data_IF_876388680625
#
_entry.id   IF_876388680625
#
_cell.length_a   1.000
_cell.length_b   1.000
_cell.length_c   1.000
_cell.angle_alpha   90.00
_cell.angle_beta   90.00
_cell.angle_gamma   90.00
#
_symmetry.space_group_name_H-M   'P 1'
#
loop_
_entity.id
_entity.type
_entity.pdbx_description
1 polymer ?
#
# COMPACT_ATOMS: atom_id res chain seq x y z
N UNK A 1 5.93 -5.61 -4.06
CA UNK A 1 6.79 -4.94 -5.04
C UNK A 1 7.79 -6.18 -6.12
N UNK A 2 7.75 -6.02 -7.01
CA UNK A 2 8.63 -7.73 -7.93
C UNK A 2 10.58 -7.03 -7.59
N UNK A 3 10.90 -6.38 -7.52
CA UNK A 3 12.10 -6.00 -6.79
C UNK A 3 12.41 -6.64 -5.65
N UNK A 4 13.50 -7.01 -5.51
CA UNK A 4 14.13 -8.16 -3.90
C UNK A 4 13.55 -6.62 -2.60
N UNK A 5 13.04 -5.52 -2.93
CA UNK A 5 12.61 -4.80 -1.78
C UNK A 5 10.93 -4.97 -2.34
N UNK A 6 10.37 -4.67 -0.81
CA UNK A 6 8.83 -4.22 -0.36
C UNK A 6 8.94 -3.00 0.47
N UNK A 7 7.53 -1.82 -0.35
CA UNK A 7 7.65 -0.32 0.57
C UNK A 7 6.01 -0.61 0.48
N UNK A 8 5.59 0.22 1.67
CA UNK A 8 4.37 0.18 2.10
C UNK A 8 3.99 1.88 1.55
N UNK A 9 2.51 2.07 1.03
CA UNK A 9 2.09 3.01 0.35
C UNK A 9 1.08 3.09 1.35
N UNK A 10 0.91 4.43 1.47
CA UNK A 10 -0.84 4.93 2.79
C UNK A 10 -1.23 6.26 1.14
N UNK A 11 -2.19 6.07 1.01
CA UNK A 11 -3.14 7.25 0.44
C UNK A 11 -4.83 7.45 1.24
N UNK A 12 -4.80 8.48 0.89
CA UNK A 12 -6.02 8.83 1.52
C UNK A 12 -7.26 8.56 0.40
N UNK A 13 -8.51 8.41 0.74
CA UNK A 13 -9.79 7.66 0.12
C UNK A 13 -10.41 8.83 -1.40
N UNK A 14 -9.61 9.85 -1.36
CA UNK A 14 -9.51 10.22 -2.62
C UNK A 14 -8.04 9.97 -4.00
N UNK A 15 -7.30 9.29 -2.92
CA UNK A 15 -6.32 9.07 -3.74
C UNK A 15 -5.10 9.76 -4.02
N UNK A 16 -5.06 10.49 -2.77
CA UNK A 16 -3.67 11.68 -3.08
C UNK A 16 -2.73 11.08 -2.26
N UNK A 17 -1.56 10.79 -2.62
CA UNK A 17 -0.47 9.88 -1.78
C UNK A 17 0.10 10.92 -0.24
N UNK A 18 -0.05 10.01 0.92
CA UNK A 18 0.03 10.71 2.29
C UNK A 18 1.65 10.23 2.22
N UNK A 19 2.25 8.64 1.94
CA UNK A 19 3.28 8.11 3.01
C UNK A 19 4.13 7.16 1.45
N UNK A 20 5.14 7.41 1.43
CA UNK A 20 5.76 5.75 0.74
C UNK A 20 6.71 5.33 1.72
N UNK A 21 7.01 4.29 2.59
CA UNK A 21 7.65 3.80 3.71
C UNK A 21 9.37 3.74 3.28
N UNK A 22 10.23 3.80 4.32
CA UNK A 22 11.22 3.24 3.26
C UNK A 22 11.02 1.80 3.00
N UNK A 23 12.52 1.01 1.80
CA UNK A 23 12.01 -0.37 1.52
C UNK A 23 12.69 -1.17 2.44
N UNK A 24 12.30 -1.87 2.56
CA UNK A 24 12.26 -3.09 3.45
C UNK A 24 12.61 -4.38 2.27
N UNK A 25 13.24 -5.60 3.03
CA UNK A 25 13.36 -6.38 1.88
C UNK A 25 12.14 -7.41 1.94
N UNK A 26 12.26 -7.57 0.48
CA UNK A 26 10.80 -8.23 -0.11
C UNK A 26 10.55 -10.07 0.12
N UNK A 27 10.92 -10.34 1.40
CA UNK A 27 10.68 -11.93 1.69
C UNK A 27 9.49 -11.61 2.26
N UNK A 28 9.31 -10.13 3.34
CA UNK A 28 8.47 -10.56 4.54
C UNK A 28 6.62 -10.24 3.87
N UNK A 29 5.81 -10.70 4.58
CA UNK A 29 4.28 -10.98 4.16
C UNK A 29 4.02 -9.35 4.52
N UNK A 30 2.90 -8.57 3.66
CA UNK A 30 2.38 -7.55 3.74
C UNK A 30 2.40 -6.76 5.19
N UNK A 31 1.61 -7.91 5.99
CA UNK A 31 1.51 -7.43 7.59
C UNK A 31 2.70 -7.71 8.37
N UNK A 32 3.84 -7.92 8.02
CA UNK A 32 4.89 -8.30 8.69
C UNK A 32 5.55 -6.51 8.15
N UNK A 33 5.51 -6.16 6.91
CA UNK A 33 6.20 -5.34 6.79
C UNK A 33 5.10 -3.95 7.08
N UNK A 34 4.17 -3.84 7.11
CA UNK A 34 3.25 -3.04 7.68
C UNK A 34 3.78 -2.25 9.27
N UNK A 35 4.10 -4.01 10.03
CA UNK A 35 4.91 -3.29 11.27
C UNK A 35 6.25 -2.89 10.89
N UNK A 36 6.82 -3.45 10.22
CA UNK A 36 8.94 -3.32 10.01
C UNK A 36 8.97 -1.79 9.93
N UNK A 37 7.53 -1.29 9.25
CA UNK A 37 8.44 0.40 8.59
C UNK A 37 7.64 1.29 9.59
N UNK A 38 6.71 1.34 10.88
CA UNK A 38 6.21 1.79 11.88
C UNK A 38 4.98 2.50 11.63
N UNK A 39 4.44 1.90 10.64
CA UNK A 39 3.40 2.21 10.06
C UNK A 39 1.85 1.94 10.84
N UNK A 40 2.17 0.63 11.58
CA UNK A 40 1.05 0.27 12.68
C UNK A 40 1.34 1.37 14.07
N UNK A 41 2.22 1.91 13.93
CA UNK A 41 1.89 3.18 15.50
C UNK A 41 1.56 4.53 14.99
N UNK A 42 1.50 4.52 13.69
CA UNK A 42 1.51 6.04 13.00
C UNK A 42 -0.20 6.34 12.56
N UNK A 43 -0.40 4.99 12.40
CA UNK A 43 -1.96 5.40 12.02
C UNK A 43 -3.29 4.98 12.68
N UNK A 44 -4.26 5.39 12.21
CA UNK A 44 -5.39 4.63 13.18
C UNK A 44 -5.91 3.62 12.56
N UNK A 45 -5.59 2.31 12.65
CA UNK A 45 -6.02 1.30 12.08
C UNK A 45 -7.57 1.14 11.77
N UNK A 46 -7.98 1.05 13.11
CA UNK A 46 -9.66 0.91 12.61
C UNK A 46 -10.23 1.89 12.04
N UNK A 47 -9.76 3.04 11.20
CA UNK A 47 -10.27 3.47 9.79
C UNK A 47 -8.97 3.83 9.03
N UNK A 48 -8.35 2.67 9.17
CA UNK A 48 -7.21 2.36 7.59
C UNK A 48 -7.97 0.70 6.92
N UNK A 49 -8.12 1.26 5.67
CA UNK A 49 -8.88 0.13 4.69
C UNK A 49 -6.91 -0.45 4.29
N UNK A 50 -7.52 -1.94 4.05
CA UNK A 50 -6.24 -2.26 3.57
C UNK A 50 -6.60 -3.90 2.94
N UNK A 51 -5.79 -3.98 2.15
CA UNK A 51 -5.67 -5.33 1.36
C UNK A 51 -6.13 -7.44 2.40
N UNK A 52 -6.40 -7.89 2.09
CA UNK A 52 -6.66 -9.21 2.72
C UNK A 52 -5.43 -9.53 3.26
N UNK A 53 -4.30 -9.56 2.53
CA UNK A 53 -2.83 -9.33 3.32
C UNK A 53 -2.69 -8.84 4.43
N UNK A 54 -3.40 -7.83 4.87
CA UNK A 54 -3.04 -7.26 6.34
C UNK A 54 -4.58 -7.44 7.03
N UNK A 55 -4.80 -9.09 7.03
CA UNK A 55 -5.55 -9.78 7.70
C UNK A 55 -5.24 -9.89 9.28
N UNK A 56 -5.60 -9.28 10.27
CA UNK A 56 -4.87 -9.30 11.85
C UNK A 56 -4.23 -8.20 12.14
N UNK A 57 -3.82 -6.92 11.42
CA UNK A 57 -3.40 -5.98 11.64
C UNK A 57 -4.18 -5.14 12.55
N UNK A 58 -5.19 -5.19 12.77
CA UNK A 58 -6.86 -4.84 13.37
C UNK A 58 -7.32 -3.33 11.93
N UNK A 59 -6.65 -3.23 11.20
CA UNK A 59 -7.40 -2.39 9.71
C UNK A 59 -8.37 -3.42 9.24
N UNK A 60 -8.87 -2.39 8.86
CA UNK A 60 -10.64 -2.33 8.08
C UNK A 60 -9.75 -3.44 6.20
N UNK A 61 -10.31 -4.47 6.81
CA UNK A 61 -9.81 -5.20 5.87
C UNK A 61 -11.42 -5.94 4.44
N UNK A 62 -11.57 -6.92 3.38
CA UNK A 62 -12.77 -7.14 2.71
C UNK A 62 -12.54 -8.82 4.42
N UNK A 63 -13.53 -8.79 4.26
CA UNK A 63 -14.31 -10.25 5.34
C UNK A 63 -14.34 -11.11 4.20
N UNK A 64 -13.64 -12.39 4.71
CA UNK A 64 -13.79 -13.54 3.98
C UNK A 64 -14.67 -14.64 4.43
N UNK A 65 -15.25 -15.26 3.39
CA UNK A 65 -16.46 -16.43 3.37
C UNK A 65 -15.44 -17.77 4.80
N UNK A 66 -16.45 -18.18 6.21
CA UNK A 66 -15.97 -19.06 6.35
C UNK A 66 -15.84 -20.15 5.64
N UNK A 67 -15.13 -21.36 6.27
CA UNK A 67 -15.26 -22.23 5.35
C UNK A 67 -16.66 -23.07 5.99
N UNK A 68 -16.95 -23.25 6.90
CA UNK A 68 -18.20 -23.62 7.60
C UNK A 68 -19.42 -22.83 6.57
N UNK A 69 -19.39 -21.67 5.74
CA UNK A 69 -20.36 -20.83 5.50
C UNK A 69 -20.55 -21.41 3.83
N UNK A 70 -21.46 -21.81 3.41
CA UNK A 70 -22.21 -22.21 1.91
C UNK A 70 -22.25 -20.60 1.42
N UNK A 71 -22.36 -19.92 1.39
CA UNK A 71 -22.56 -18.14 1.18
C UNK A 71 -21.78 -17.32 1.74
N UNK A 72 -21.28 -16.17 1.21
CA UNK A 72 -20.74 -14.74 2.09
C UNK A 72 -21.89 -14.17 2.49
N UNK A 73 -21.94 -13.88 4.08
CA UNK A 73 -23.75 -13.61 4.62
C UNK A 73 -23.38 -12.04 3.49
N UNK A 74 -25.29 -11.31 4.07
CA UNK A 74 -25.25 -10.48 2.81
C UNK A 74 -24.67 -9.24 4.06
N UNK A 75 -24.32 -9.19 5.49
CA UNK A 75 -23.54 -7.74 5.88
C UNK A 75 -22.28 -7.68 5.47
N UNK A 76 -21.35 -8.94 5.02
CA UNK A 76 -19.93 -9.10 4.67
C UNK A 76 -20.30 -8.94 3.05
N UNK A 77 -21.22 -9.01 2.35
CA UNK A 77 -21.01 -8.51 0.77
C UNK A 77 -21.14 -6.59 1.02
N UNK A 78 -21.93 -6.00 2.11
CA UNK A 78 -22.38 -4.60 2.07
C UNK A 78 -20.85 -3.84 2.13
N UNK A 79 -20.07 -4.69 3.60
CA UNK A 79 -18.63 -4.25 4.03
C UNK A 79 -17.52 -4.29 2.73
N UNK A 80 -17.81 -5.64 2.40
CA UNK A 80 -17.04 -5.73 1.13
C UNK A 80 -17.16 -4.84 -0.24
N UNK A 81 -18.31 -4.54 -0.29
CA UNK A 81 -18.69 -3.18 -1.69
C UNK A 81 -17.83 -2.14 -1.47
N UNK A 82 -18.12 -1.67 0.17
CA UNK A 82 -17.72 -0.99 0.60
C UNK A 82 -16.16 -0.32 0.67
N UNK A 83 -15.68 -1.38 0.86
CA UNK A 83 -13.96 -1.78 0.88
C UNK A 83 -13.10 -1.58 -0.35
N UNK A 84 -14.42 -2.05 -1.11
CA UNK A 84 -13.44 -2.49 -2.73
C UNK A 84 -14.12 -1.28 -3.75
N UNK A 85 -14.72 -0.97 -3.03
CA UNK A 85 -15.13 0.65 -3.74
C UNK A 85 -14.07 1.58 -3.75
N UNK A 86 -13.36 1.83 -2.31
CA UNK A 86 -12.31 2.68 -1.49
C UNK A 86 -10.76 2.21 -2.52
N UNK A 87 -10.95 0.82 -2.68
CA UNK A 87 -9.69 0.13 -3.15
C UNK A 87 -9.25 0.09 -4.64
N UNK A 88 -10.37 1.12 -5.45
CA UNK A 88 -9.84 0.64 -6.98
C UNK A 88 -8.92 2.27 -7.02
N UNK A 89 -9.56 3.25 -6.00
CA UNK A 89 -8.67 4.67 -6.41
C UNK A 89 -7.61 4.48 -5.46
N UNK A 90 -7.14 3.55 -4.67
CA UNK A 90 -5.58 3.24 -4.19
C UNK A 90 -5.00 2.43 -5.10
N UNK A 91 -5.59 1.05 -5.70
CA UNK A 91 -5.00 0.51 -6.40
C UNK A 91 -4.94 1.89 -7.70
N UNK A 92 -5.43 2.72 -8.29
CA UNK A 92 -4.90 3.54 -8.90
C UNK A 92 -3.95 4.76 -8.95
N UNK A 93 -4.00 4.91 -7.16
CA UNK A 93 -2.43 5.67 -6.61
C UNK A 93 -1.38 4.67 -6.44
N UNK A 94 -1.68 3.62 -6.28
CA UNK A 94 -0.55 2.41 -6.46
C UNK A 94 -0.04 2.36 -8.39
N UNK A 95 -0.57 1.97 -8.78
CA UNK A 95 -0.53 1.79 -10.58
C UNK A 95 0.08 2.90 -10.63
N UNK A 96 0.29 4.50 -10.55
CA UNK A 96 0.76 5.35 -10.49
C UNK A 96 2.20 5.38 -10.38
N UNK A 97 2.22 4.77 -9.00
CA UNK A 97 3.54 5.28 -8.34
C UNK A 97 4.35 4.04 -9.14
N UNK A 98 3.73 2.37 -9.62
CA UNK A 98 4.57 1.57 -10.50
C UNK A 98 5.22 2.20 -12.22
N UNK A 99 4.54 3.06 -12.27
CA UNK A 99 5.10 3.75 -13.51
C UNK A 99 6.85 4.07 -13.05
N UNK A 100 6.67 4.35 -12.27
CA UNK A 100 8.52 4.55 -11.88
C UNK A 100 9.46 3.64 -11.63
N UNK A 101 10.00 3.30 -12.73
CA UNK A 101 10.95 1.85 -13.07
C UNK A 101 11.43 1.58 -11.57
N UNK A 102 12.01 2.17 -10.38
CA UNK A 102 12.39 1.73 -9.67
C UNK A 102 11.15 0.53 -8.34
N UNK A 103 10.38 0.99 -8.78
CA UNK A 103 9.14 0.53 -7.71
C UNK A 103 8.63 -1.16 -8.42
N UNK A 104 8.87 -1.35 -9.36
CA UNK A 104 8.38 -2.44 -10.47
C UNK A 104 9.26 -2.89 -11.10
N UNK A 105 10.15 -2.69 -11.66
CA UNK A 105 11.73 -3.67 -12.20
C UNK A 105 12.79 -3.35 -11.29
N UNK A 106 13.41 -4.21 -11.82
CA UNK A 106 14.80 -4.58 -11.04
C UNK A 106 15.39 -3.51 -11.19
N UNK A 107 16.63 -3.47 -10.08
CA UNK A 107 16.83 -2.59 -9.56
C UNK A 107 18.49 -3.19 -9.95
N UNK A 108 19.56 -2.50 -11.54
CA UNK A 108 20.21 -3.49 -12.07
C UNK A 108 21.86 -2.40 -11.59
N UNK A 109 21.55 -1.25 -10.87
CA UNK A 109 22.92 -0.83 -10.42
C UNK A 109 23.78 -1.35 -9.24
N UNK A 110 24.78 -1.02 -8.35
CA UNK A 110 25.07 -1.82 -7.02
C UNK A 110 24.06 -1.35 -5.77
N UNK A 111 23.41 -2.50 -5.09
CA UNK A 111 22.78 -2.70 -3.96
C UNK A 111 23.10 -1.60 -3.79
N UNK A 112 24.18 -1.01 -3.10
CA UNK A 112 24.53 -0.36 -1.90
C UNK A 112 23.87 0.96 -2.27
N UNK A 113 23.46 1.47 -3.53
CA UNK A 113 22.93 2.81 -4.17
C UNK A 113 21.99 2.80 -4.09
N UNK A 114 20.73 1.85 -3.80
CA UNK A 114 19.22 1.51 -3.85
C UNK A 114 18.95 2.37 -3.18
N UNK A 115 19.31 2.61 -1.90
CA UNK A 115 18.41 3.52 -0.90
C UNK A 115 18.77 4.82 -1.52
N UNK A 116 19.49 5.39 -1.69
CA UNK A 116 19.47 6.80 -2.32
C UNK A 116 18.55 7.25 -3.40
N UNK A 117 18.67 6.19 -4.74
CA UNK A 117 18.07 6.26 -5.80
C UNK A 117 16.77 6.19 -5.42
N UNK A 118 16.13 5.68 -5.00
CA UNK A 118 14.87 5.09 -4.11
C UNK A 118 14.21 6.18 -3.26
N UNK A 119 15.03 7.04 -2.08
CA UNK A 119 14.55 8.00 -1.95
C UNK A 119 14.17 9.05 -2.77
N UNK A 120 15.27 9.76 -3.38
CA UNK A 120 15.49 10.85 -4.65
C UNK A 120 14.16 10.49 -5.65
N UNK A 121 13.75 9.42 -5.86
CA UNK A 121 12.49 9.44 -6.47
C UNK A 121 11.40 9.19 -5.46
N UNK A 122 11.19 8.87 -4.63
CA UNK A 122 10.13 9.31 -3.96
C UNK A 122 10.34 11.00 -3.73
N UNK A 123 11.22 11.45 -3.30
CA UNK A 123 11.32 12.54 -2.92
C UNK A 123 10.52 13.28 -4.39
N UNK A 124 10.80 13.07 -5.46
CA UNK A 124 10.46 13.60 -6.85
C UNK A 124 9.02 13.36 -6.93
N UNK A 125 8.12 12.23 -6.51
CA UNK A 125 6.92 11.95 -6.66
C UNK A 125 6.23 12.57 -6.17
N UNK A 126 6.59 13.02 -4.76
CA UNK A 126 5.50 14.17 -3.82
C UNK A 126 5.89 15.61 -4.28
N UNK A 127 7.18 15.66 -4.71
CA UNK A 127 6.99 17.10 -5.60
C UNK A 127 6.46 17.17 -6.89
N UNK A 128 6.28 16.12 -7.83
CA UNK A 128 5.45 16.36 -9.18
C UNK A 128 3.75 16.36 -8.52
N UNK A 129 3.35 15.88 -7.72
CA UNK A 129 1.87 15.76 -6.97
C UNK A 129 1.84 16.77 -6.43
N UNK A 130 2.84 18.31 -5.49
CA UNK A 130 2.05 18.82 -4.96
C UNK A 130 1.97 19.70 -5.93
N UNK A 131 2.81 20.06 -7.44
CA UNK A 131 2.57 21.09 -8.24
C UNK A 131 1.31 20.63 -8.77
N UNK A 132 0.56 19.82 -8.47
CA UNK A 132 -0.83 19.29 -9.29
C UNK A 132 -1.68 19.88 -8.51
N UNK A 133 -1.38 20.17 -7.04
CA UNK A 133 -2.56 21.01 -6.57
C UNK A 133 -2.53 22.58 -6.63
N UNK A 134 -1.92 22.90 -7.48
CA UNK A 134 -1.63 24.39 -7.50
C UNK A 134 -1.96 25.21 -8.82
N UNK A 135 -2.68 24.29 -9.91
CA UNK A 135 -3.03 24.46 -11.14
C UNK A 135 -4.13 24.41 -11.16
#
# INVERSE_FOLDING_TARGET
MTTGHNCQVLADLSGRLIHISDPIAGKHHDAHAFRETGLADTVNLSNTLADKGYQGTGMVTPIKKRPSEEHLPNYAKHHNRFVNTHRYVIERTIASIKTWRIFHTDYRRPLRTFRDAFNAVRGLIFFTRQKTNFA
#
